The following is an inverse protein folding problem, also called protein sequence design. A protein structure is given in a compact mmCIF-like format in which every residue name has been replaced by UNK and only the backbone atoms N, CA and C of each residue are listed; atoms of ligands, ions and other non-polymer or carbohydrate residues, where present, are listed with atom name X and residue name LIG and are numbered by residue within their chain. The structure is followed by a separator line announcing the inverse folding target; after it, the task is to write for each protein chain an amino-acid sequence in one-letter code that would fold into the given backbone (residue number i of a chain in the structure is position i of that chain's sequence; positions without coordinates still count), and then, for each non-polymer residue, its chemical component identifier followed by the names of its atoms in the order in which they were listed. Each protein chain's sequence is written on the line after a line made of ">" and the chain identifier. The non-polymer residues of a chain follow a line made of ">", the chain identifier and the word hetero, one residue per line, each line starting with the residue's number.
data_IF_523800736749
#
_entry.id   IF_523800736749
#
_cell.length_a   1.000
_cell.length_b   1.000
_cell.length_c   1.000
_cell.angle_alpha   90.00
_cell.angle_beta   90.00
_cell.angle_gamma   90.00
#
_symmetry.space_group_name_H-M   'P 1'
#
loop_
_entity.id
_entity.type
_entity.pdbx_description
1 polymer ?
#
# COMPACT_ATOMS: atom_id res chain seq x y z
N UNK A 1 7.30 16.76 -16.51
CA UNK A 1 7.94 15.65 -15.67
C UNK A 1 7.13 14.45 -14.99
N UNK A 2 7.88 13.36 -15.34
CA UNK A 2 7.00 12.09 -15.15
C UNK A 2 7.12 11.67 -13.43
N UNK A 3 6.03 11.36 -12.92
CA UNK A 3 5.31 11.03 -11.87
C UNK A 3 5.82 9.29 -11.78
N UNK A 4 6.37 9.08 -10.51
CA UNK A 4 7.11 7.70 -10.04
C UNK A 4 6.71 6.86 -9.18
N UNK A 5 6.09 5.65 -8.62
CA UNK A 5 5.86 5.03 -7.88
C UNK A 5 7.10 5.12 -6.53
N UNK A 6 6.47 4.91 -5.42
CA UNK A 6 7.18 5.35 -3.60
C UNK A 6 8.18 4.73 -3.73
N UNK A 7 7.85 3.25 -3.85
CA UNK A 7 8.97 2.51 -3.19
C UNK A 7 10.42 2.10 -4.59
N UNK A 8 9.70 1.31 -5.34
CA UNK A 8 10.36 1.22 -6.50
C UNK A 8 10.75 2.13 -7.64
N UNK A 9 10.34 3.36 -7.91
CA UNK A 9 10.23 4.31 -8.75
C UNK A 9 9.70 3.69 -9.98
N UNK A 10 8.35 3.13 -10.01
CA UNK A 10 7.84 3.02 -11.26
C UNK A 10 7.58 4.07 -11.90
N UNK A 11 7.49 4.25 -13.34
CA UNK A 11 7.07 5.22 -14.33
C UNK A 11 5.68 5.10 -14.31
N UNK A 12 4.76 6.29 -14.14
CA UNK A 12 3.73 6.37 -14.21
C UNK A 12 3.02 6.99 -15.67
N UNK A 13 2.34 6.53 -16.19
CA UNK A 13 1.22 7.11 -17.54
C UNK A 13 0.74 8.50 -17.26
N UNK A 14 1.58 9.07 -17.95
CA UNK A 14 0.66 10.78 -18.08
C UNK A 14 -0.46 10.71 -18.34
N UNK A 15 -1.59 11.83 -18.31
CA UNK A 15 -2.87 11.62 -18.28
C UNK A 15 -3.08 11.41 -19.74
N UNK A 16 -4.38 11.16 -20.38
CA UNK A 16 -4.59 11.18 -21.79
C UNK A 16 -5.66 10.56 -21.39
N UNK A 17 -6.01 10.86 -23.18
CA UNK A 17 -7.79 10.58 -23.65
C UNK A 17 -8.17 8.69 -23.11
N UNK A 18 -9.68 8.70 -22.68
CA UNK A 18 -9.82 7.80 -22.39
C UNK A 18 -9.63 6.76 -21.08
N UNK A 19 -8.64 7.72 -20.61
CA UNK A 19 -8.63 7.37 -18.70
C UNK A 19 -7.78 6.16 -18.45
N UNK A 20 -7.20 5.57 -19.64
CA UNK A 20 -6.39 4.45 -19.62
C UNK A 20 -5.59 4.29 -18.14
N UNK A 21 -4.66 5.59 -18.32
CA UNK A 21 -3.47 5.71 -17.27
C UNK A 21 -4.26 5.41 -15.91
N UNK A 22 -5.48 5.47 -15.98
CA UNK A 22 -5.77 5.19 -14.08
C UNK A 22 -5.53 3.87 -13.84
N UNK A 23 -6.40 3.46 -14.54
CA UNK A 23 -6.37 1.62 -13.96
C UNK A 23 -4.93 1.07 -14.28
N UNK A 24 -4.00 1.31 -14.92
CA UNK A 24 -2.62 1.58 -15.42
C UNK A 24 -1.96 1.14 -13.80
N UNK A 25 -2.03 2.97 -13.82
CA UNK A 25 -1.64 3.69 -12.62
C UNK A 25 -1.67 2.75 -11.26
N UNK A 26 -3.08 2.03 -11.00
CA UNK A 26 -3.20 1.81 -9.87
C UNK A 26 -2.60 0.17 -9.88
N UNK A 27 -2.55 -0.08 -10.91
CA UNK A 27 -1.66 -1.69 -11.01
C UNK A 27 -0.36 -1.36 -10.72
N UNK A 28 0.40 -0.20 -11.35
CA UNK A 28 1.58 -0.63 -10.71
C UNK A 28 1.63 0.04 -9.35
N UNK A 29 0.78 1.02 -8.84
CA UNK A 29 0.77 1.43 -7.12
C UNK A 29 0.97 0.14 -6.12
N UNK A 30 -0.47 -0.70 -7.08
CA UNK A 30 -0.08 -1.69 -6.39
C UNK A 30 1.03 -2.73 -6.46
N UNK A 31 1.58 -3.21 -7.47
CA UNK A 31 2.79 -3.56 -7.80
C UNK A 31 3.82 -3.51 -6.71
N UNK A 32 4.18 -2.21 -6.71
CA UNK A 32 5.25 -1.13 -5.94
C UNK A 32 4.99 -1.44 -4.50
N UNK A 33 3.87 -1.31 -4.24
CA UNK A 33 3.27 -1.87 -2.94
C UNK A 33 3.20 -3.39 -2.56
N UNK A 34 3.46 -4.02 -3.02
CA UNK A 34 3.63 -5.69 -3.05
C UNK A 34 4.79 -6.42 -3.57
N UNK A 35 5.84 -5.59 -4.25
CA UNK A 35 6.92 -6.33 -4.43
C UNK A 35 7.85 -5.89 -3.17
N UNK A 36 8.44 -7.53 -3.05
CA UNK A 36 9.91 -7.10 -2.12
C UNK A 36 9.26 -6.51 -0.48
N UNK A 37 7.77 -6.68 -0.50
CA UNK A 37 7.08 -6.51 0.87
C UNK A 37 8.24 -7.20 2.15
N UNK A 38 8.27 -5.82 3.37
CA UNK A 38 8.73 -6.25 4.08
C UNK A 38 8.05 -5.41 5.46
N UNK A 39 7.72 -6.83 6.32
CA UNK A 39 6.88 -6.10 7.42
C UNK A 39 7.56 -5.35 8.18
N UNK A 40 7.37 -4.45 8.78
CA UNK A 40 7.91 -3.37 9.92
C UNK A 40 7.40 -3.64 11.18
N UNK A 41 5.81 -4.55 11.23
CA UNK A 41 5.29 -4.86 12.08
C UNK A 41 3.82 -5.77 12.07
N UNK A 42 4.13 -7.18 12.93
CA UNK A 42 2.73 -7.54 12.32
C UNK A 42 2.02 -8.01 13.71
N UNK A 43 0.56 -7.51 13.51
CA UNK A 43 -0.65 -8.18 14.50
C UNK A 43 -0.67 -6.68 15.06
N UNK A 44 -0.31 -5.35 14.81
CA UNK A 44 -0.31 -3.71 15.19
C UNK A 44 -1.97 -3.51 15.11
N UNK A 45 -2.74 -3.16 15.65
CA UNK A 45 -3.80 -2.43 15.55
C UNK A 45 -4.25 -1.71 15.57
N UNK A 46 -3.08 -0.39 15.32
CA UNK A 46 -3.22 0.78 14.93
C UNK A 46 -2.07 1.26 14.61
N UNK A 47 -2.19 2.51 13.66
CA UNK A 47 -0.97 3.13 12.54
C UNK A 47 -0.31 3.72 13.67
N UNK A 48 1.27 3.19 13.41
CA UNK A 48 2.98 4.12 13.86
C UNK A 48 2.62 5.70 13.16
N UNK A 49 2.61 6.37 14.03
CA UNK A 49 2.38 8.00 13.74
C UNK A 49 3.73 8.15 13.05
N UNK A 50 4.72 7.47 13.36
CA UNK A 50 6.14 7.97 12.54
C UNK A 50 6.54 6.75 11.36
N UNK A 51 4.81 6.57 10.63
CA UNK A 51 4.88 5.50 9.43
C UNK A 51 5.98 6.38 8.59
N UNK A 52 7.10 6.02 7.90
CA UNK A 52 7.58 6.64 6.30
C UNK A 52 6.31 5.96 5.50
N UNK A 53 6.63 6.55 3.97
CA UNK A 53 6.19 6.34 3.28
C UNK A 53 6.67 5.27 2.16
N UNK A 54 6.16 4.19 1.90
CA UNK A 54 6.73 2.44 1.59
C UNK A 54 6.57 1.37 2.93
N UNK A 55 6.47 2.07 4.22
CA UNK A 55 6.61 0.83 5.48
C UNK A 55 5.24 0.37 5.54
N UNK A 56 5.40 -0.83 5.80
CA UNK A 56 4.43 -2.31 5.44
C UNK A 56 3.97 -2.80 6.97
N UNK A 57 2.64 -2.61 6.90
CA UNK A 57 2.43 -3.47 8.40
C UNK A 57 1.35 -4.37 8.66
N UNK A 58 1.18 -5.77 8.90
CA UNK A 58 0.22 -6.46 8.84
C UNK A 58 -0.76 -6.00 10.27
N UNK A 59 -2.14 -5.96 9.72
CA UNK A 59 -3.23 -4.99 10.72
C UNK A 59 -3.89 -6.25 11.22
N UNK A 60 -3.29 -6.05 13.04
CA UNK A 60 -3.85 -7.07 13.54
C UNK A 60 -5.74 -7.01 13.87
N UNK A 61 -6.30 -8.09 15.00
CA UNK A 61 -7.35 -8.09 15.43
C UNK A 61 -8.04 -6.20 16.01
N UNK A 62 -9.31 -5.84 15.80
CA UNK A 62 -9.62 -4.78 16.58
C UNK A 62 -8.56 -3.47 15.82
N UNK A 63 -8.49 -3.34 14.59
CA UNK A 63 -7.78 -2.17 13.94
C UNK A 63 -9.07 -1.44 14.33
N UNK A 64 -7.82 0.16 14.53
CA UNK A 64 -8.57 1.51 15.09
C UNK A 64 -7.75 2.65 14.42
N UNK A 65 -8.52 3.57 14.32
CA UNK A 65 -8.37 4.88 13.93
C UNK A 65 -8.22 4.57 12.49
N UNK A 66 -6.79 5.26 11.74
CA UNK A 66 -6.57 4.94 10.08
C UNK A 66 -6.83 3.34 9.21
N UNK A 67 -7.24 2.54 10.19
CA UNK A 67 -6.79 0.92 10.28
C UNK A 67 -8.25 0.67 10.55
N UNK A 68 -9.42 1.63 11.38
CA UNK A 68 -10.41 0.73 11.41
C UNK A 68 -10.92 0.37 9.56
N UNK A 69 -11.59 -1.04 10.84
CA UNK A 69 -11.93 -1.95 9.38
C UNK A 69 -11.53 -2.70 8.56
N UNK A 70 -10.14 -2.35 8.40
CA UNK A 70 -8.94 -3.11 8.10
C UNK A 70 -8.40 -4.54 8.85
N UNK A 71 -9.09 -5.62 9.30
CA UNK A 71 -8.58 -6.25 10.54
C UNK A 71 -7.70 -7.41 9.37
N UNK A 72 -6.65 -7.56 9.76
CA UNK A 72 -6.22 -8.95 8.98
C UNK A 72 -5.10 -8.34 7.73
N UNK A 73 -6.02 -7.14 7.25
CA UNK A 73 -5.03 -6.46 5.68
C UNK A 73 -3.38 -6.01 6.37
N UNK A 74 -3.12 -6.10 4.75
CA UNK A 74 -1.28 -5.71 4.98
C UNK A 74 -1.91 -3.88 5.12
N UNK A 75 -1.37 -3.27 5.36
CA UNK A 75 -1.45 -1.80 5.45
C UNK A 75 0.14 -1.23 5.24
N UNK A 76 -0.39 -0.65 3.65
CA UNK A 76 1.55 0.22 2.83
C UNK A 76 1.15 1.65 3.50
N UNK A 77 2.38 2.68 3.83
CA UNK A 77 1.59 3.82 3.76
C UNK A 77 2.25 3.99 2.75
N UNK A 78 1.50 5.18 2.35
CA UNK A 78 1.53 5.74 0.56
C UNK A 78 1.22 7.42 1.17
N UNK A 79 2.36 8.37 1.40
CA UNK A 79 2.08 9.98 1.40
C UNK A 79 1.58 10.19 2.84
N UNK A 80 1.03 10.69 2.92
CA UNK A 80 -0.37 11.06 4.12
C UNK A 80 -1.27 9.72 4.27
N UNK A 81 -1.61 8.86 3.61
CA UNK A 81 -2.65 7.64 3.80
C UNK A 81 -1.98 6.32 3.67
N UNK A 82 -3.27 5.31 3.87
CA UNK A 82 -3.09 4.44 3.90
C UNK A 82 -3.32 3.42 2.55
N UNK A 83 -2.74 2.37 1.94
CA UNK A 83 -3.21 1.60 0.97
C UNK A 83 -3.31 0.32 1.87
N UNK A 84 -4.31 -0.33 1.61
CA UNK A 84 -4.85 -1.74 2.51
C UNK A 84 -4.69 -2.82 0.93
N UNK A 85 -3.70 -3.81 1.21
CA UNK A 85 -4.47 -5.19 0.28
C UNK A 85 -4.68 -6.23 1.40
N UNK A 86 -6.20 -6.55 1.29
CA UNK A 86 -6.31 -8.20 1.59
C UNK A 86 -5.81 -9.34 1.17
N UNK A 87 -4.65 -10.04 2.24
CA UNK A 87 -4.45 -11.23 1.75
C UNK A 87 -4.75 -12.53 1.24
N UNK A 88 -5.05 -12.76 0.06
CA UNK A 88 -5.13 -13.79 -0.77
C UNK A 88 -4.45 -15.28 -0.05
N UNK A 89 -5.48 -16.33 -0.16
CA UNK A 89 -4.55 -17.53 0.09
C UNK A 89 -3.49 -18.03 -0.49
N UNK A 90 -2.50 -18.49 0.66
CA UNK A 90 -1.02 -19.02 -0.02
C UNK A 90 -0.17 -17.82 -0.55
N UNK A 91 -0.53 -16.44 -0.01
CA UNK A 91 0.54 -15.58 -0.32
C UNK A 91 1.38 -15.78 1.06
N UNK A 92 2.67 -15.69 1.06
CA UNK A 92 4.08 -15.66 2.06
C UNK A 92 4.46 -14.74 2.12
N UNK A 93 4.95 -13.80 3.09
CA UNK A 93 5.99 -12.81 3.58
C UNK A 93 6.86 -13.22 4.90
#
# INVERSE_FOLDING_TARGET
>A
MFQHSARLGLPFIMPAQAQKHVTHNEAIQTLDSLTQLVFRSVGASRPPQDATSGEAHVVGAAAAEDWAGQDGAIAVREGAGWRFHLPAEGWRG
#
